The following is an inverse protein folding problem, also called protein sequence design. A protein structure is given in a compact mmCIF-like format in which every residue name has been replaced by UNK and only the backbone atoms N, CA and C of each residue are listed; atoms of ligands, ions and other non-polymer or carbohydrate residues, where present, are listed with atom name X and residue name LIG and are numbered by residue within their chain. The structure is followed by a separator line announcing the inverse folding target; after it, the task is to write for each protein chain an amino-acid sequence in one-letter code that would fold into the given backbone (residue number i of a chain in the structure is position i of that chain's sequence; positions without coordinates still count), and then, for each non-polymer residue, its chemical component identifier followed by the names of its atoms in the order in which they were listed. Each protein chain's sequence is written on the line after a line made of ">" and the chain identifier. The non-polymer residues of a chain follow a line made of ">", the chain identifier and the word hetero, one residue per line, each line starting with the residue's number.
data_IF_889810986138
#
_entry.id   IF_889810986138
#
_cell.length_a   1.000
_cell.length_b   1.000
_cell.length_c   1.000
_cell.angle_alpha   90.00
_cell.angle_beta   90.00
_cell.angle_gamma   90.00
#
_symmetry.space_group_name_H-M   'P 1'
#
loop_
_entity.id
_entity.type
_entity.pdbx_description
1 polymer ?
#
# COMPACT_ATOMS: atom_id res chain seq x y z
N UNK A 1 -21.46 5.66 7.12
CA UNK A 1 -20.67 4.33 7.76
C UNK A 1 -19.80 5.14 7.01
N UNK A 2 -18.49 5.06 8.32
CA UNK A 2 -17.06 5.34 8.27
C UNK A 2 -16.54 4.33 8.95
N UNK A 3 -15.58 3.48 8.73
CA UNK A 3 -14.95 2.51 9.37
C UNK A 3 -13.75 2.17 8.68
N UNK A 4 -13.70 1.84 7.30
CA UNK A 4 -12.55 1.49 6.51
C UNK A 4 -12.66 1.28 5.19
N UNK A 5 -12.89 2.80 4.78
CA UNK A 5 -12.51 2.86 2.90
C UNK A 5 -11.66 2.22 2.14
N UNK A 6 -11.83 1.64 0.91
CA UNK A 6 -10.95 0.97 0.57
C UNK A 6 -8.95 1.31 0.67
N UNK A 7 -9.06 2.34 0.44
CA UNK A 7 -7.78 2.95 0.24
C UNK A 7 -6.83 2.71 1.37
N UNK A 8 -7.52 2.72 2.95
CA UNK A 8 -6.71 2.71 3.94
C UNK A 8 -6.66 1.17 4.02
N UNK A 9 -7.44 0.14 3.55
CA UNK A 9 -7.23 -1.32 3.50
C UNK A 9 -5.47 -1.60 2.40
N UNK A 10 -5.98 -0.71 1.63
CA UNK A 10 -4.86 -1.13 0.46
C UNK A 10 -3.46 -0.39 1.39
N UNK A 11 -3.59 0.24 2.04
CA UNK A 11 -2.44 1.19 2.76
C UNK A 11 -1.90 0.14 3.70
N UNK A 12 -2.86 -0.55 4.67
CA UNK A 12 -2.36 -0.97 5.61
C UNK A 12 -1.26 -2.43 5.50
N UNK A 13 -2.19 -3.31 3.87
CA UNK A 13 -1.30 -4.23 2.87
C UNK A 13 0.07 -3.95 2.63
N UNK A 14 0.09 -2.55 2.22
CA UNK A 14 1.81 -2.09 1.73
C UNK A 14 2.28 -1.84 2.70
N UNK A 15 1.81 -1.66 4.12
CA UNK A 15 2.71 -1.38 5.23
C UNK A 15 2.90 -2.05 5.71
N UNK A 16 2.00 -2.95 5.80
CA UNK A 16 2.46 -4.74 6.56
C UNK A 16 3.71 -5.37 5.63
N UNK A 17 3.83 -5.24 4.45
CA UNK A 17 4.39 -5.62 3.49
C UNK A 17 6.22 -4.78 3.08
N UNK A 18 5.67 -3.55 3.80
CA UNK A 18 7.19 -2.60 3.89
C UNK A 18 8.07 -3.22 5.28
N UNK A 19 7.14 -3.48 6.35
CA UNK A 19 7.36 -4.02 7.67
C UNK A 19 8.55 -5.03 7.39
N UNK A 20 7.54 -6.07 6.94
CA UNK A 20 8.40 -7.48 6.24
C UNK A 20 9.63 -7.38 5.17
N UNK A 21 10.03 -6.38 4.75
CA UNK A 21 10.84 -6.19 3.85
C UNK A 21 12.07 -5.72 4.33
N UNK A 22 11.36 -4.64 5.36
CA UNK A 22 12.45 -4.02 6.19
C UNK A 22 13.45 -5.17 6.93
N UNK A 23 12.37 -5.93 8.25
CA UNK A 23 12.93 -6.81 9.00
C UNK A 23 13.83 -7.53 8.49
N UNK A 24 13.58 -8.50 7.11
CA UNK A 24 14.35 -9.04 6.31
C UNK A 24 15.62 -8.41 6.02
N UNK A 25 16.18 -7.27 4.89
CA UNK A 25 16.76 -6.25 5.12
C UNK A 25 17.86 -6.48 6.38
N UNK A 26 17.11 -5.70 7.16
CA UNK A 26 17.72 -6.00 8.62
C UNK A 26 18.64 -7.30 9.29
N UNK A 27 17.75 -7.94 8.69
CA UNK A 27 18.76 -9.70 9.07
C UNK A 27 19.25 -10.16 8.16
N UNK A 28 19.77 -9.66 7.03
CA UNK A 28 20.73 -9.64 6.26
C UNK A 28 22.63 -9.34 6.11
N UNK A 29 22.82 -9.98 7.34
CA UNK A 29 24.78 -9.22 7.74
C UNK A 29 25.66 -10.06 6.76
N UNK A 30 25.06 -10.48 5.61
CA UNK A 30 25.57 -11.34 4.46
C UNK A 30 26.18 -10.22 3.20
N UNK A 31 25.50 -9.31 3.32
CA UNK A 31 25.31 -8.59 2.29
C UNK A 31 26.80 -7.14 2.01
N UNK A 32 27.69 -7.08 1.17
CA UNK A 32 28.42 -5.85 1.20
C UNK A 32 27.83 -4.18 1.13
N UNK A 33 28.66 -3.50 1.80
CA UNK A 33 27.61 -1.81 1.91
C UNK A 33 27.10 -1.44 0.71
N UNK A 34 27.80 -1.65 -0.58
CA UNK A 34 26.88 -1.14 -1.81
C UNK A 34 25.71 -2.23 -1.89
N UNK A 35 25.36 -3.19 -1.93
CA UNK A 35 24.15 -4.35 -2.06
C UNK A 35 23.42 -3.86 -0.69
N UNK A 36 23.71 -3.06 0.41
CA UNK A 36 22.91 -2.93 1.79
C UNK A 36 22.29 -1.18 1.25
N UNK A 37 23.21 -0.63 0.89
CA UNK A 37 22.80 1.10 0.35
C UNK A 37 21.30 0.46 -0.76
N UNK A 38 21.91 -0.44 -1.73
CA UNK A 38 21.02 -0.71 -2.76
C UNK A 38 19.69 -0.88 -2.39
N UNK A 39 19.75 -1.95 -1.32
CA UNK A 39 18.38 -2.97 -0.89
C UNK A 39 17.65 -1.50 -0.27
N UNK A 40 18.09 -0.58 0.50
CA UNK A 40 17.95 0.01 1.55
C UNK A 40 17.01 1.05 0.56
N UNK A 41 17.20 1.77 -0.31
CA UNK A 41 16.70 2.48 -1.67
C UNK A 41 15.72 1.47 -1.93
N UNK A 42 16.13 0.44 -2.41
CA UNK A 42 14.53 -0.21 -3.14
C UNK A 42 13.48 -0.36 -2.45
N UNK A 43 13.87 -0.59 -0.95
CA UNK A 43 12.68 -1.03 0.09
C UNK A 43 11.95 0.50 0.01
N UNK A 44 12.50 1.63 0.10
CA UNK A 44 12.07 3.18 0.19
C UNK A 44 11.58 3.61 -0.48
N UNK A 45 12.28 3.28 -2.14
CA UNK A 45 11.29 3.31 -3.60
C UNK A 45 9.89 2.63 -3.60
N UNK A 46 9.94 1.35 -2.94
CA UNK A 46 8.54 1.14 -2.65
C UNK A 46 7.78 0.65 -2.24
N UNK A 47 8.41 1.28 -0.43
CA UNK A 47 7.18 2.37 -0.12
C UNK A 47 6.31 3.16 -0.50
N UNK A 48 7.33 4.77 -1.24
CA UNK A 48 6.47 5.36 -1.91
C UNK A 48 5.58 5.34 -3.25
N UNK A 49 6.25 4.41 -3.81
CA UNK A 49 5.10 3.86 -4.98
C UNK A 49 3.86 2.96 -4.19
N UNK A 50 3.76 2.20 -2.72
CA UNK A 50 2.65 1.44 -2.25
C UNK A 50 2.02 2.27 -1.64
N UNK A 51 2.49 3.86 -1.25
CA UNK A 51 2.10 5.07 -0.73
C UNK A 51 1.03 5.78 -1.64
N UNK A 52 1.77 6.08 -2.94
CA UNK A 52 1.16 6.89 -4.03
C UNK A 52 0.08 5.84 -4.47
N UNK A 53 0.35 4.86 -4.81
CA UNK A 53 -0.65 3.62 -5.66
C UNK A 53 -1.57 3.32 -4.81
N UNK A 54 -1.47 3.14 -3.49
CA UNK A 54 -2.50 2.64 -2.43
C UNK A 54 -4.05 3.83 -2.03
N UNK A 55 -3.16 5.44 -2.33
CA UNK A 55 -3.73 6.66 -2.24
C UNK A 55 -4.64 6.86 -3.62
N UNK A 56 -3.93 6.49 -4.30
CA UNK A 56 -5.20 6.75 -5.93
C UNK A 56 -5.84 5.76 -6.14
N UNK A 57 -5.50 4.17 -6.07
CA UNK A 57 -6.70 2.89 -6.21
C UNK A 57 -7.42 3.27 -4.92
N UNK A 58 -7.25 3.61 -4.04
CA UNK A 58 -7.94 4.04 -2.73
C UNK A 58 -9.33 4.86 -3.29
N UNK A 59 -8.95 6.08 -3.37
CA UNK A 59 -9.94 7.01 -4.00
C UNK A 59 -10.85 6.68 -4.94
N UNK A 60 -10.13 5.94 -5.98
CA UNK A 60 -10.50 5.35 -7.52
C UNK A 60 -11.85 4.32 -6.87
N UNK A 61 -11.01 3.40 -5.63
CA UNK A 61 -11.81 2.33 -5.68
C UNK A 61 -13.23 2.73 -4.55
N UNK A 62 -13.01 3.82 -3.90
CA UNK A 62 -14.15 3.98 -2.75
C UNK A 62 -14.66 4.64 -4.12
N UNK A 63 -14.58 6.17 -4.88
CA UNK A 63 -15.46 5.85 -5.93
C UNK A 63 -16.62 5.11 -6.45
N UNK A 64 -15.70 4.70 -7.19
CA UNK A 64 -16.48 3.15 -8.13
C UNK A 64 -17.76 2.59 -7.23
N UNK A 65 -17.11 2.11 -5.56
CA UNK A 65 -18.07 1.76 -4.84
C UNK A 65 -19.42 2.55 -4.81
N UNK A 66 -19.04 3.95 -4.82
CA UNK A 66 -19.83 5.16 -4.39
C UNK A 66 -21.23 4.89 -5.21
N UNK A 67 -20.85 4.51 -6.30
CA UNK A 67 -21.43 4.86 -7.61
C UNK A 67 -22.56 3.55 -7.92
N UNK A 68 -21.83 2.44 -7.56
CA UNK A 68 -23.05 1.05 -7.32
C UNK A 68 -23.69 0.56 -6.58
N UNK A 69 -23.22 1.64 -4.99
CA UNK A 69 -24.50 1.65 -3.90
C UNK A 69 -25.87 2.34 -4.10
N UNK A 70 -25.34 3.79 -5.18
CA UNK A 70 -26.23 4.57 -5.79
C UNK A 70 -27.07 4.13 -6.96
N UNK A 71 -26.73 3.16 -7.94
CA UNK A 71 -27.45 2.53 -8.84
C UNK A 71 -28.36 1.78 -8.05
N UNK A 72 -27.49 1.03 -6.93
CA UNK A 72 -28.53 -0.06 -6.11
C UNK A 72 -29.67 0.43 -5.39
N UNK A 73 -29.70 1.73 -5.26
CA UNK A 73 -30.73 2.61 -4.24
C UNK A 73 -31.51 3.07 -5.46
N UNK A 74 -31.70 3.44 -6.51
CA UNK A 74 -32.40 3.76 -7.65
C UNK A 74 -33.00 2.59 -8.37
N UNK A 75 -32.96 1.41 -7.76
CA UNK A 75 -33.67 0.52 -8.33
C UNK A 75 -34.74 -0.38 -7.54
N UNK A 76 -34.26 0.26 -6.36
CA UNK A 76 -35.37 -0.79 -5.01
C UNK A 76 -36.53 0.74 -4.85
#
# INVERSE_FOLDING_TARGET
>A
MTLFTFGTKLALIGGIIFIIATIVYMSQPSLGLEEQGALFWAIMASFLVWMVGGIYLGVAGDQWLSRGLKYQSEQK
#
